data_IF_366839745417
#
_entry.id   IF_366839745417
#
_cell.length_a   1.000
_cell.length_b   1.000
_cell.length_c   1.000
_cell.angle_alpha   90.00
_cell.angle_beta   90.00
_cell.angle_gamma   90.00
#
_symmetry.space_group_name_H-M   'P 1'
#
loop_
_entity.id
_entity.type
_entity.pdbx_description
1 polymer ?
#
# COMPACT_ATOMS: atom_id res chain seq x y z
N UNK A 1 -44.73 54.64 12.17
CA UNK A 1 -45.41 53.32 13.11
C UNK A 1 -45.63 52.19 12.04
N UNK A 2 -44.40 51.08 12.29
CA UNK A 2 -44.04 49.78 13.32
C UNK A 2 -45.65 49.00 13.17
N UNK A 3 -45.89 47.69 12.72
CA UNK A 3 -44.52 46.53 12.84
C UNK A 3 -44.73 45.71 11.60
N UNK A 4 -43.27 44.73 11.27
CA UNK A 4 -42.54 43.63 11.69
C UNK A 4 -43.38 42.05 11.29
N UNK A 5 -42.73 41.71 10.39
CA UNK A 5 -42.22 39.88 11.11
C UNK A 5 -43.83 39.34 10.31
N UNK A 6 -43.43 38.02 9.51
CA UNK A 6 -42.37 37.01 9.95
C UNK A 6 -42.34 36.08 8.65
N UNK A 7 -40.78 35.90 8.17
CA UNK A 7 -40.52 34.72 8.25
C UNK A 7 -41.19 33.09 7.95
N UNK A 8 -40.66 32.30 6.74
CA UNK A 8 -41.14 31.56 6.59
C UNK A 8 -40.33 30.39 5.81
N UNK A 9 -39.04 29.89 5.79
CA UNK A 9 -38.15 29.14 5.24
C UNK A 9 -39.04 27.89 5.00
N UNK A 10 -39.16 27.45 3.77
CA UNK A 10 -39.51 26.15 3.57
C UNK A 10 -38.12 25.15 3.21
N UNK A 11 -37.65 24.61 3.94
CA UNK A 11 -36.40 23.49 3.68
C UNK A 11 -36.94 22.34 3.36
N UNK A 12 -36.88 22.15 2.17
CA UNK A 12 -36.86 20.12 1.53
C UNK A 12 -35.85 19.88 2.05
N UNK A 13 -36.15 18.75 3.40
CA UNK A 13 -35.47 17.92 3.60
C UNK A 13 -35.24 16.96 3.14
N UNK A 14 -34.35 16.54 1.83
CA UNK A 14 -34.23 15.24 1.71
C UNK A 14 -33.64 14.34 2.48
N UNK A 15 -34.51 13.60 3.04
CA UNK A 15 -33.98 12.15 3.44
C UNK A 15 -33.89 11.36 2.08
N UNK A 16 -32.71 11.38 1.56
CA UNK A 16 -31.80 10.03 1.07
C UNK A 16 -31.47 9.26 1.78
N UNK A 17 -32.01 8.25 2.91
CA UNK A 17 -31.74 7.19 2.99
C UNK A 17 -30.49 6.08 2.07
N UNK A 18 -29.52 6.82 1.86
CA UNK A 18 -28.68 5.87 1.51
C UNK A 18 -28.08 4.76 2.33
N UNK A 19 -28.83 4.04 3.01
CA UNK A 19 -27.97 2.42 3.38
C UNK A 19 -27.14 2.28 2.13
N UNK A 20 -25.60 3.11 2.39
CA UNK A 20 -24.67 2.16 1.88
C UNK A 20 -24.37 1.19 2.56
N UNK A 21 -24.83 0.13 2.02
CA UNK A 21 -24.21 -1.41 2.70
C UNK A 21 -23.02 -1.27 2.94
N UNK A 22 -22.51 -1.32 4.33
CA UNK A 22 -20.82 -1.53 4.02
C UNK A 22 -20.80 -3.41 3.90
N UNK A 23 -20.25 -3.00 2.68
CA UNK A 23 -19.78 -4.14 1.83
C UNK A 23 -18.59 -3.77 2.01
N UNK A 24 -17.58 -4.07 2.85
CA UNK A 24 -16.13 -4.45 2.92
C UNK A 24 -16.31 -5.25 1.63
N UNK A 25 -15.86 -4.49 0.95
CA UNK A 25 -15.20 -5.22 -0.49
C UNK A 25 -14.41 -5.23 -0.01
N UNK A 26 -13.13 -6.74 0.34
CA UNK A 26 -11.96 -6.86 0.60
C UNK A 26 -11.45 -6.59 -0.65
N UNK A 27 -10.94 -5.61 -1.05
CA UNK A 27 -10.09 -4.96 -2.47
C UNK A 27 -8.78 -4.69 -2.75
N UNK A 28 -8.74 -6.44 -2.55
CA UNK A 28 -6.94 -7.09 -2.94
C UNK A 28 -6.82 -6.49 -4.53
N UNK A 29 -6.37 -5.28 -4.31
CA UNK A 29 -5.91 -4.59 -5.46
C UNK A 29 -4.53 -5.82 -6.09
N UNK A 30 -4.67 -6.15 -7.50
CA UNK A 30 -3.34 -6.15 -8.27
C UNK A 30 -2.26 -4.79 -7.87
N UNK A 31 -0.68 -5.53 -7.56
CA UNK A 31 0.21 -4.47 -7.70
C UNK A 31 0.53 -3.74 -9.01
N UNK A 32 1.33 -3.20 -9.52
CA UNK A 32 1.44 -2.45 -11.24
C UNK A 32 1.95 -3.79 -11.62
N UNK A 33 1.47 -3.90 -12.89
CA UNK A 33 1.73 -5.33 -13.50
C UNK A 33 3.22 -4.99 -14.14
N UNK A 34 3.70 -6.13 -14.02
CA UNK A 34 4.76 -6.21 -14.69
C UNK A 34 5.41 -5.73 -15.98
N UNK A 35 4.84 -5.90 -16.92
CA UNK A 35 4.65 -4.76 -18.06
C UNK A 35 4.73 -3.54 -18.08
N UNK A 36 4.65 -2.85 -16.74
CA UNK A 36 4.29 -1.39 -16.72
C UNK A 36 5.13 -1.26 -15.48
N UNK A 37 6.11 -2.26 -15.35
CA UNK A 37 7.48 -1.89 -14.74
C UNK A 37 8.69 -1.16 -15.57
N UNK A 38 8.86 -0.06 -14.72
CA UNK A 38 10.55 0.47 -15.13
C UNK A 38 11.41 0.58 -14.46
N UNK A 39 11.27 0.46 -12.82
CA UNK A 39 12.38 0.81 -11.67
C UNK A 39 11.29 -0.30 -10.68
N UNK A 40 12.32 -1.36 -10.04
CA UNK A 40 11.85 -1.92 -8.55
C UNK A 40 12.81 -0.99 -7.38
N UNK A 41 12.41 -0.73 -6.42
CA UNK A 41 13.31 -0.61 -5.43
C UNK A 41 12.44 -1.30 -4.16
N UNK A 42 13.20 -2.25 -3.23
CA UNK A 42 12.46 -3.14 -2.25
C UNK A 42 14.02 -2.28 -1.06
N UNK A 43 13.34 -1.70 0.27
CA UNK A 43 13.80 -1.08 1.10
C UNK A 43 13.78 -2.03 2.40
N UNK A 44 14.17 -2.85 2.66
CA UNK A 44 14.26 -3.88 3.83
C UNK A 44 14.81 -2.89 5.09
N UNK A 45 14.16 -2.96 6.42
CA UNK A 45 14.58 -2.66 7.56
C UNK A 45 14.90 -3.49 8.84
N UNK A 46 15.78 -3.82 9.11
CA UNK A 46 16.06 -4.99 9.87
C UNK A 46 15.68 -4.63 10.96
N UNK A 47 15.26 -3.23 11.24
CA UNK A 47 14.57 -3.59 12.99
C UNK A 47 15.88 -2.81 14.00
N UNK A 48 15.59 -3.65 15.13
CA UNK A 48 16.86 -3.42 16.24
C UNK A 48 18.73 -4.26 15.81
N UNK A 49 18.80 -3.19 14.97
CA UNK A 49 20.80 -3.93 14.80
C UNK A 49 21.70 -2.81 15.29
N UNK A 50 22.71 -3.70 16.00
CA UNK A 50 24.07 -2.85 15.90
C UNK A 50 24.57 -1.84 16.16
N UNK A 51 24.35 -1.41 14.69
CA UNK A 51 24.88 -0.20 14.19
C UNK A 51 23.84 0.27 12.98
N UNK A 52 23.42 1.14 13.22
CA UNK A 52 22.41 1.63 12.12
C UNK A 52 22.84 2.07 10.87
N UNK A 53 24.08 1.76 10.44
CA UNK A 53 24.10 1.71 9.05
C UNK A 53 24.27 0.45 8.33
N UNK A 54 23.68 -0.83 9.01
CA UNK A 54 23.32 -1.76 9.17
C UNK A 54 21.70 -2.42 8.98
N UNK A 55 20.93 -1.21 9.41
CA UNK A 55 19.62 -1.14 9.57
C UNK A 55 18.98 -1.12 8.16
N UNK A 56 19.58 -0.66 7.10
CA UNK A 56 18.69 -0.92 6.17
C UNK A 56 19.53 -1.47 4.84
N UNK A 57 18.83 -2.14 4.48
CA UNK A 57 19.14 -3.11 3.16
C UNK A 57 18.42 -2.31 1.75
N UNK A 58 18.99 -1.82 0.78
CA UNK A 58 18.40 -0.84 -0.56
C UNK A 58 18.91 -1.82 -1.81
N UNK A 59 17.60 -2.54 -2.29
CA UNK A 59 17.39 -3.61 -3.24
C UNK A 59 16.96 -2.70 -4.86
N UNK A 60 17.72 -2.30 -5.61
CA UNK A 60 17.12 -1.31 -6.75
C UNK A 60 17.84 -1.69 -7.87
N UNK A 61 16.52 -1.91 -8.64
CA UNK A 61 16.94 -1.94 -10.07
C UNK A 61 15.83 -1.35 -11.35
N UNK A 62 17.02 -1.75 -12.63
CA UNK A 62 16.24 -0.63 -13.09
C UNK A 62 15.41 -2.16 -13.95
N UNK A 63 14.09 -1.82 -14.93
CA UNK A 63 13.35 -3.13 -15.81
C UNK A 63 14.44 -3.81 -16.37
N UNK A 64 15.57 -3.06 -16.99
CA UNK A 64 16.39 -4.49 -17.90
C UNK A 64 17.18 -5.23 -16.75
N UNK A 65 17.44 -4.94 -15.46
CA UNK A 65 17.78 -5.67 -14.54
C UNK A 65 16.98 -6.52 -13.65
N UNK A 66 16.22 -6.58 -13.72
CA UNK A 66 15.14 -7.72 -13.24
C UNK A 66 15.04 -9.11 -13.66
N UNK A 67 14.93 -9.84 -13.09
CA UNK A 67 15.05 -11.00 -13.62
C UNK A 67 13.66 -11.83 -13.81
N UNK A 68 13.10 -12.50 -14.76
CA UNK A 68 11.82 -12.61 -15.58
C UNK A 68 11.16 -13.14 -13.79
N UNK A 69 11.74 -13.80 -13.57
CA UNK A 69 11.14 -14.67 -12.45
C UNK A 69 10.77 -13.92 -11.56
N UNK A 70 11.05 -12.44 -11.27
CA UNK A 70 10.81 -11.55 -10.22
C UNK A 70 9.59 -11.20 -10.63
N UNK A 71 9.60 -10.82 -12.59
CA UNK A 71 8.69 -9.77 -12.75
C UNK A 71 7.20 -11.11 -12.91
N UNK A 72 7.30 -12.05 -13.24
CA UNK A 72 6.25 -13.51 -13.07
C UNK A 72 5.70 -13.80 -11.55
N UNK A 73 6.42 -13.20 -10.46
CA UNK A 73 6.14 -12.99 -9.10
C UNK A 73 5.45 -11.98 -8.72
N UNK A 74 5.46 -10.89 -9.03
CA UNK A 74 5.42 -9.80 -9.09
C UNK A 74 3.86 -9.51 -9.17
N UNK A 75 3.59 -10.48 -10.98
CA UNK A 75 2.24 -10.44 -11.60
C UNK A 75 1.08 -11.24 -10.50
N UNK A 76 1.73 -11.86 -10.15
CA UNK A 76 0.95 -13.13 -8.96
C UNK A 76 0.58 -12.51 -7.36
N UNK A 77 1.12 -11.15 -6.90
CA UNK A 77 0.74 -10.12 -5.65
C UNK A 77 -0.36 -9.50 -5.75
N UNK A 78 -0.76 -9.84 -4.40
CA UNK A 78 -1.68 -8.91 -4.21
C UNK A 78 -1.72 -8.23 -2.81
N UNK A 79 -2.86 -7.28 -3.20
CA UNK A 79 -2.67 -6.10 -1.76
C UNK A 79 -3.34 -7.01 -0.74
N UNK A 80 -3.21 -6.64 0.84
CA UNK A 80 -4.35 -7.05 1.40
C UNK A 80 -4.17 -5.80 2.56
N UNK A 81 -5.47 -5.75 3.16
CA UNK A 81 -6.23 -5.23 4.37
C UNK A 81 -6.24 -5.92 5.56
N UNK A 82 -5.98 -7.48 5.30
CA UNK A 82 -5.95 -8.16 6.56
C UNK A 82 -4.81 -9.06 7.14
N UNK A 83 -4.86 -9.31 8.01
CA UNK A 83 -3.87 -9.76 9.31
C UNK A 83 -2.40 -9.03 9.73
N UNK A 84 -2.84 -7.73 9.68
CA UNK A 84 -1.50 -7.09 9.52
C UNK A 84 -1.44 -7.16 11.21
N UNK A 85 0.56 -7.03 11.19
CA UNK A 85 0.34 -7.94 12.65
C UNK A 85 1.61 -6.83 12.84
N UNK A 86 1.62 -6.20 13.92
CA UNK A 86 2.76 -5.03 14.85
C UNK A 86 4.05 -5.62 14.99
N UNK A 87 4.69 -6.01 14.60
CA UNK A 87 6.60 -5.65 15.17
C UNK A 87 7.20 -4.78 15.14
N UNK A 88 7.40 -4.41 16.02
CA UNK A 88 7.73 -2.58 16.96
C UNK A 88 9.25 -3.20 16.72
N UNK A 89 9.58 -4.19 16.43
CA UNK A 89 11.57 -4.73 16.57
C UNK A 89 11.68 -5.63 15.49
N UNK A 90 10.81 -6.09 14.30
CA UNK A 90 11.13 -6.92 13.59
C UNK A 90 11.40 -6.35 12.06
N UNK A 91 11.75 -6.93 11.42
CA UNK A 91 12.19 -7.21 9.55
C UNK A 91 11.11 -6.31 9.04
N UNK A 92 11.00 -5.28 8.68
CA UNK A 92 10.33 -4.80 7.89
C UNK A 92 10.20 -4.61 6.44
N UNK A 93 9.75 -4.42 5.53
CA UNK A 93 9.95 -3.69 3.80
C UNK A 93 8.69 -2.57 3.54
N UNK A 94 9.56 -1.90 2.64
CA UNK A 94 8.66 -1.37 1.28
C UNK A 94 9.29 -1.71 0.25
N UNK A 95 8.16 -1.57 -0.68
CA UNK A 95 8.31 -1.74 -1.80
C UNK A 95 8.15 -0.73 -3.01
N UNK A 96 8.67 -0.10 -3.77
CA UNK A 96 8.67 0.97 -4.71
C UNK A 96 8.36 0.61 -5.82
N UNK A 97 7.56 0.76 -6.74
CA UNK A 97 7.62 0.10 -8.46
C UNK A 97 7.53 1.59 -9.09
N UNK A 98 7.90 2.22 -9.99
CA UNK A 98 7.96 3.23 -10.78
C UNK A 98 7.33 2.62 -12.04
N UNK A 99 6.16 2.56 -12.44
CA UNK A 99 5.76 2.66 -13.52
C UNK A 99 6.07 3.54 -15.18
N UNK A 100 5.62 3.32 -15.98
CA UNK A 100 5.51 3.37 -17.34
C UNK A 100 5.32 5.23 -17.33
N UNK A 101 4.72 5.70 -16.54
CA UNK A 101 4.28 6.91 -16.30
C UNK A 101 5.51 7.47 -15.63
N UNK A 102 6.33 7.45 -15.01
CA UNK A 102 7.13 7.38 -14.19
C UNK A 102 6.90 8.28 -12.47
N UNK A 103 5.29 7.58 -12.56
CA UNK A 103 4.71 7.32 -11.15
C UNK A 103 4.92 6.36 -10.05
N UNK A 104 5.25 6.83 -9.10
CA UNK A 104 5.93 5.60 -7.96
C UNK A 104 5.16 5.26 -7.23
N UNK A 105 4.60 3.29 -7.19
CA UNK A 105 3.85 3.24 -6.19
C UNK A 105 4.19 2.62 -4.96
N UNK A 106 3.70 3.11 -3.96
CA UNK A 106 4.68 2.38 -2.98
C UNK A 106 3.53 0.96 -1.80
N UNK A 107 4.20 0.34 -1.62
CA UNK A 107 3.66 -0.90 -1.15
C UNK A 107 4.59 -1.38 0.59
N UNK A 108 4.53 -1.74 1.02
CA UNK A 108 4.36 -2.04 2.32
C UNK A 108 4.26 -3.05 3.25
N UNK A 109 5.25 -3.77 3.54
CA UNK A 109 5.20 -5.25 3.95
C UNK A 109 4.38 -5.24 5.59
N UNK A 110 3.34 -6.24 5.43
CA UNK A 110 1.68 -5.81 6.52
C UNK A 110 2.10 -6.13 7.68
N UNK A 111 3.75 -6.33 8.27
CA UNK A 111 4.05 -5.89 9.89
C UNK A 111 4.61 -4.73 9.60
N UNK A 112 4.86 -3.85 9.19
CA UNK A 112 5.40 -2.42 8.94
C UNK A 112 4.60 -1.11 10.04
N UNK A 113 3.41 -1.20 9.57
CA UNK A 113 2.36 -0.26 9.99
C UNK A 113 0.91 -0.64 10.46
N UNK A 114 0.80 -1.58 11.56
CA UNK A 114 -0.37 -1.99 12.21
C UNK A 114 -1.38 -0.75 12.33
N UNK A 115 -2.52 -0.76 12.31
CA UNK A 115 -3.39 0.93 13.29
C UNK A 115 -3.77 1.51 11.80
N UNK A 116 -2.77 1.24 10.55
CA UNK A 116 -2.92 2.15 9.45
C UNK A 116 -4.10 1.59 8.35
N UNK A 117 -5.00 0.42 8.92
CA UNK A 117 -5.77 0.11 7.69
C UNK A 117 -6.59 0.63 6.79
N UNK A 118 -6.37 2.33 6.36
CA UNK A 118 -7.44 2.86 5.90
C UNK A 118 -6.26 3.46 4.64
N UNK A 119 -5.12 3.51 4.83
CA UNK A 119 -3.83 4.61 4.03
C UNK A 119 -2.65 4.11 2.85
N UNK A 120 -2.45 2.65 3.43
CA UNK A 120 -1.70 2.18 2.68
C UNK A 120 -2.00 0.61 1.70
N UNK A 121 -1.74 0.17 0.59
CA UNK A 121 -1.25 -1.26 0.31
C UNK A 121 -0.55 -2.33 0.92
N UNK A 122 -0.79 -2.86 1.38
CA UNK A 122 0.03 -4.07 2.06
C UNK A 122 0.24 -5.59 1.65
N UNK A 123 1.80 -5.38 1.75
CA UNK A 123 2.13 -7.13 0.76
C UNK A 123 2.65 -8.08 1.91
N UNK A 124 1.84 -9.36 1.69
CA UNK A 124 2.60 -10.09 3.11
C UNK A 124 4.24 -10.29 2.80
N UNK A 125 5.00 -10.37 3.61
CA UNK A 125 6.32 -10.76 4.10
C UNK A 125 6.53 -11.65 3.12
N UNK A 126 6.70 -12.81 3.45
CA UNK A 126 6.62 -13.97 2.20
C UNK A 126 6.58 -13.63 0.90
N UNK A 127 5.77 -13.17 0.29
CA UNK A 127 6.11 -12.61 -0.97
C UNK A 127 7.19 -11.87 -1.65
N UNK A 128 7.10 -10.72 -0.85
CA UNK A 128 8.87 -9.72 -0.69
C UNK A 128 9.82 -10.62 -0.16
N UNK A 129 10.02 -11.79 0.50
CA UNK A 129 11.03 -12.07 1.06
C UNK A 129 11.22 -13.37 -0.61
N UNK A 130 10.32 -14.06 -0.97
CA UNK A 130 10.26 -14.71 -2.22
C UNK A 130 11.03 -13.63 -3.54
N UNK A 131 10.60 -12.80 -3.51
CA UNK A 131 11.03 -11.27 -4.92
C UNK A 131 12.76 -11.31 -3.88
N UNK A 132 12.97 -10.73 -3.14
CA UNK A 132 14.57 -10.61 -2.47
C UNK A 132 15.36 -11.96 -3.07
N UNK A 133 14.82 -13.16 -3.01
CA UNK A 133 15.39 -14.60 -2.94
C UNK A 133 15.81 -14.83 -4.40
N UNK A 134 14.66 -14.53 -5.09
CA UNK A 134 14.85 -14.24 -6.36
C UNK A 134 15.69 -12.87 -7.23
N UNK A 135 16.09 -12.51 -6.48
CA UNK A 135 17.25 -11.37 -7.33
C UNK A 135 18.60 -11.85 -6.54
N UNK A 136 19.17 -12.39 -6.10
CA UNK A 136 20.41 -13.10 -5.76
C UNK A 136 20.68 -13.80 -5.89
#
# INVERSE_FOLDING_TARGET
>A
MKWKTTLSIATLILFMVGCDNSNMENNTETIVPSSEIKKLQIIQDDGNVFSSTERFTDYSYDFNEIPSEVLEKIDTISTTSENLYCSNDGQTFQINITDNSDIIHTYVSNNRDCGRENETNFISIDDIEEIITLLD
#
